data_IF_774048613211
#
_entry.id   IF_774048613211
#
_cell.length_a   1.000
_cell.length_b   1.000
_cell.length_c   1.000
_cell.angle_alpha   90.00
_cell.angle_beta   90.00
_cell.angle_gamma   90.00
#
_symmetry.space_group_name_H-M   'P 1'
#
loop_
_entity.id
_entity.type
_entity.pdbx_description
1 polymer ?
#
# COMPACT_ATOMS: atom_id res chain seq x y z
N UNK A 1 13.11 30.09 -21.79
CA UNK A 1 13.95 29.48 -20.87
C UNK A 1 13.26 28.12 -20.74
N UNK A 2 13.10 26.98 -20.74
CA UNK A 2 12.38 25.89 -20.42
C UNK A 2 12.33 25.37 -18.67
N UNK A 3 11.03 24.99 -18.27
CA UNK A 3 11.08 24.93 -17.00
C UNK A 3 10.86 23.14 -16.85
N UNK A 4 11.84 22.56 -16.18
CA UNK A 4 11.98 21.10 -16.16
C UNK A 4 11.10 20.58 -14.87
N UNK A 5 10.12 20.17 -15.15
CA UNK A 5 9.45 19.30 -14.00
C UNK A 5 10.06 18.14 -13.51
N UNK A 6 10.49 17.50 -12.34
CA UNK A 6 10.77 16.71 -11.80
C UNK A 6 9.13 15.74 -11.54
N UNK A 7 9.47 14.44 -12.18
CA UNK A 7 8.59 13.71 -12.09
C UNK A 7 9.32 12.42 -11.34
N UNK A 8 9.12 12.36 -10.14
CA UNK A 8 9.92 10.87 -9.25
C UNK A 8 8.92 10.17 -9.10
N UNK A 9 9.02 9.39 -9.72
CA UNK A 9 8.49 7.89 -9.37
C UNK A 9 9.62 7.27 -8.73
N UNK A 10 9.13 7.17 -7.39
CA UNK A 10 10.35 6.11 -6.75
C UNK A 10 10.14 4.66 -6.61
N UNK A 11 10.45 3.79 -7.80
CA UNK A 11 9.79 2.42 -8.06
C UNK A 11 10.55 1.56 -6.84
N UNK A 12 9.62 0.94 -6.30
CA UNK A 12 11.00 -1.10 -6.22
C UNK A 12 11.84 -0.92 -5.39
N UNK A 13 11.66 -0.69 -4.04
CA UNK A 13 12.85 -1.62 -3.16
C UNK A 13 12.75 -2.74 -3.83
N UNK A 14 13.50 -3.62 -4.62
CA UNK A 14 14.08 -4.64 -4.74
C UNK A 14 15.32 -5.16 -3.94
N UNK A 15 14.25 -6.06 -3.10
CA UNK A 15 15.60 -6.56 -1.31
C UNK A 15 16.88 -7.88 -2.36
N UNK A 16 17.94 -7.26 -2.16
CA UNK A 16 18.73 -7.74 -2.56
C UNK A 16 19.61 -8.70 -1.81
N UNK A 17 19.43 -9.73 -1.14
CA UNK A 17 19.70 -10.45 -0.33
C UNK A 17 21.07 -11.15 -1.34
N UNK A 18 22.79 -10.67 -0.63
CA UNK A 18 23.67 -10.65 -0.70
C UNK A 18 23.78 -12.62 -0.60
N UNK A 19 24.43 -13.50 -1.55
CA UNK A 19 25.06 -14.45 -1.08
C UNK A 19 25.88 -14.61 -0.40
N UNK A 20 26.03 -15.10 0.46
CA UNK A 20 27.22 -15.63 1.41
C UNK A 20 27.00 -17.08 1.55
N UNK A 21 27.63 -17.93 0.60
CA UNK A 21 28.22 -19.16 0.61
C UNK A 21 29.92 -19.50 0.47
N UNK A 22 29.85 -20.58 1.32
CA UNK A 22 31.44 -21.19 1.70
C UNK A 22 31.46 -21.11 3.21
N UNK A 23 31.99 -22.34 4.38
CA UNK A 23 32.17 -23.37 3.79
C UNK A 23 32.19 -24.50 4.67
N UNK A 24 31.67 -25.83 5.03
CA UNK A 24 32.04 -26.67 6.08
C UNK A 24 30.50 -26.94 6.69
N UNK A 25 30.20 -28.13 7.37
CA UNK A 25 30.60 -29.63 6.58
C UNK A 25 30.44 -30.37 7.99
N UNK A 26 28.80 -30.92 8.11
CA UNK A 26 28.62 -31.93 9.09
C UNK A 26 27.01 -32.44 8.82
N UNK A 27 27.27 -33.76 8.05
CA UNK A 27 25.71 -34.12 7.47
C UNK A 27 24.86 -34.61 9.00
N UNK A 28 24.27 -33.61 9.30
CA UNK A 28 23.12 -33.86 10.33
C UNK A 28 22.24 -34.35 9.83
N UNK A 29 21.64 -36.02 9.59
CA UNK A 29 20.32 -36.30 9.40
C UNK A 29 19.08 -35.39 8.97
N UNK A 30 18.96 -34.43 8.22
CA UNK A 30 17.32 -34.06 7.48
C UNK A 30 16.55 -34.80 8.12
N UNK A 31 15.60 -35.08 9.80
CA UNK A 31 14.16 -35.27 9.50
C UNK A 31 13.18 -34.87 9.09
N UNK A 32 12.42 -35.23 7.94
CA UNK A 32 11.87 -34.31 7.28
C UNK A 32 10.81 -33.41 8.35
N UNK A 33 10.84 -32.26 8.59
CA UNK A 33 9.94 -31.57 9.14
C UNK A 33 8.31 -31.99 8.20
N UNK A 34 7.56 -32.35 8.61
CA UNK A 34 6.45 -32.49 8.45
C UNK A 34 5.95 -31.06 8.55
N UNK A 35 5.40 -30.82 7.03
CA UNK A 35 4.80 -29.39 6.42
C UNK A 35 3.80 -29.01 8.10
N UNK A 36 4.91 -28.27 9.04
CA UNK A 36 3.91 -27.40 10.03
C UNK A 36 2.83 -26.95 9.33
N UNK A 37 2.23 -27.43 9.60
CA UNK A 37 0.35 -26.48 9.42
C UNK A 37 0.51 -25.04 9.71
N UNK A 38 0.86 -24.26 8.59
CA UNK A 38 1.32 -22.89 8.80
C UNK A 38 -0.21 -21.97 9.08
N UNK A 39 -1.49 -22.42 9.32
CA UNK A 39 -2.39 -21.39 9.72
C UNK A 39 -3.19 -22.21 10.59
N UNK A 40 -2.56 -22.74 11.71
CA UNK A 40 -3.24 -23.36 12.98
C UNK A 40 -4.83 -22.96 13.41
N UNK A 41 -4.90 -21.69 12.85
CA UNK A 41 -6.24 -21.37 13.20
C UNK A 41 -7.11 -21.64 12.03
N UNK A 42 -7.14 -21.91 11.29
CA UNK A 42 -8.11 -22.55 10.16
C UNK A 42 -8.52 -24.13 10.67
N UNK A 43 -9.76 -23.70 11.60
CA UNK A 43 -9.88 -24.85 11.91
C UNK A 43 -11.15 -25.50 11.02
N UNK A 44 -10.76 -26.73 10.41
CA UNK A 44 -11.54 -27.69 9.57
C UNK A 44 -12.80 -27.64 9.96
N UNK A 45 -13.84 -27.28 9.08
CA UNK A 45 -15.14 -27.21 9.60
C UNK A 45 -15.30 -28.35 10.10
N UNK A 46 -16.02 -28.81 10.96
CA UNK A 46 -16.36 -30.19 11.10
C UNK A 46 -17.22 -30.90 10.43
N UNK A 47 -16.65 -31.73 9.83
CA UNK A 47 -17.65 -32.80 8.78
C UNK A 47 -19.17 -33.37 10.03
N UNK A 48 -20.12 -32.49 10.36
CA UNK A 48 -20.84 -32.75 10.72
C UNK A 48 -22.09 -32.93 10.26
N UNK A 49 -22.32 -34.69 9.68
CA UNK A 49 -23.52 -34.78 9.08
C UNK A 49 -24.40 -34.05 7.88
N UNK A 50 -24.15 -34.25 7.05
CA UNK A 50 -24.87 -33.19 5.74
C UNK A 50 -26.12 -34.17 5.82
N UNK A 51 -26.79 -34.56 6.58
CA UNK A 51 -28.06 -35.18 5.88
C UNK A 51 -29.20 -33.78 6.19
N UNK A 52 -29.02 -33.04 6.15
CA UNK A 52 -29.94 -31.86 6.14
C UNK A 52 -30.05 -31.85 4.56
N UNK A 53 -31.70 -31.56 4.18
CA UNK A 53 -32.36 -31.39 2.79
C UNK A 53 -31.75 -29.47 2.66
N UNK A 54 -30.46 -29.50 2.39
CA UNK A 54 -30.36 -27.79 1.85
C UNK A 54 -31.35 -27.96 0.75
N UNK A 55 -32.52 -26.60 1.70
CA UNK A 55 -32.98 -26.37 0.68
C UNK A 55 -32.51 -25.56 -0.65
N UNK A 56 -32.99 -25.92 -1.51
CA UNK A 56 -32.46 -25.33 -2.67
C UNK A 56 -31.40 -24.10 -2.82
N UNK A 57 -30.36 -23.10 -2.92
CA UNK A 57 -29.68 -22.03 -2.89
C UNK A 57 -30.83 -21.30 -4.00
N UNK A 58 -31.76 -20.48 -3.56
CA UNK A 58 -32.17 -19.55 -4.64
C UNK A 58 -31.34 -18.54 -5.12
N UNK A 59 -31.00 -18.93 -6.70
CA UNK A 59 -29.87 -18.11 -7.41
C UNK A 59 -30.04 -17.18 -7.56
N UNK A 60 -29.48 -16.09 -6.69
CA UNK A 60 -29.05 -15.12 -6.60
C UNK A 60 -27.42 -14.98 -7.45
N UNK A 61 -27.20 -14.27 -8.06
CA UNK A 61 -25.93 -13.89 -8.45
C UNK A 61 -24.91 -14.03 -7.54
N UNK A 62 -24.21 -14.98 -7.72
CA UNK A 62 -22.85 -15.38 -6.68
C UNK A 62 -22.17 -13.74 -6.80
N UNK A 63 -21.64 -13.23 -5.65
CA UNK A 63 -20.81 -12.25 -5.73
C UNK A 63 -19.79 -12.57 -6.34
N UNK A 64 -19.46 -12.05 -7.29
CA UNK A 64 -18.17 -11.96 -8.28
C UNK A 64 -16.87 -11.62 -6.95
N UNK A 65 -16.29 -12.90 -6.33
CA UNK A 65 -15.44 -12.80 -4.92
C UNK A 65 -13.94 -12.28 -6.18
N UNK A 66 -13.50 -10.78 -5.98
CA UNK A 66 -12.71 -10.45 -6.63
C UNK A 66 -11.22 -10.56 -6.01
N UNK A 67 -10.76 -11.99 -6.42
CA UNK A 67 -9.50 -12.55 -6.51
C UNK A 67 -8.44 -11.49 -6.21
N UNK A 68 -8.02 -11.45 -5.51
CA UNK A 68 -6.79 -10.54 -5.18
C UNK A 68 -5.62 -9.54 -5.89
N UNK A 69 -5.45 -11.09 -6.95
CA UNK A 69 -4.76 -10.88 -7.94
C UNK A 69 -5.54 -9.52 -9.07
N UNK A 70 -6.69 -10.21 -9.13
CA UNK A 70 -7.36 -9.18 -10.29
C UNK A 70 -7.32 -7.82 -9.60
N UNK A 71 -7.55 -7.20 -8.27
CA UNK A 71 -7.59 -6.08 -8.11
C UNK A 71 -6.00 -5.61 -8.13
N UNK A 72 -4.65 -6.47 -8.00
CA UNK A 72 -3.41 -5.64 -7.86
C UNK A 72 -3.16 -5.30 -9.06
N UNK A 73 -3.71 -6.42 -10.70
CA UNK A 73 -3.38 -6.09 -12.23
C UNK A 73 -4.62 -4.74 -12.34
N UNK A 74 -5.43 -5.07 -11.87
CA UNK A 74 -6.19 -3.51 -12.28
C UNK A 74 -5.60 -2.25 -11.95
N UNK A 75 -4.64 -2.20 -10.91
CA UNK A 75 -4.57 -1.12 -10.20
C UNK A 75 -3.10 -0.77 -10.86
N UNK A 76 -2.15 -2.23 -11.39
CA UNK A 76 -1.17 -1.19 -12.19
C UNK A 76 -1.61 -1.52 -13.80
N UNK A 77 -2.61 -1.43 -14.21
CA UNK A 77 -3.37 -0.84 -15.67
C UNK A 77 -3.43 0.69 -15.16
N UNK A 78 -4.38 1.12 -14.08
CA UNK A 78 -4.33 2.19 -13.80
C UNK A 78 -3.45 2.87 -13.58
N UNK A 79 -2.45 2.90 -13.01
CA UNK A 79 -1.14 3.49 -12.88
C UNK A 79 -0.36 3.82 -14.28
N UNK A 80 -0.13 2.60 -15.31
CA UNK A 80 -0.09 3.41 -16.88
C UNK A 80 -0.52 4.12 -16.92
N UNK A 81 -2.32 3.87 -16.83
CA UNK A 81 -3.28 4.67 -17.68
C UNK A 81 -2.90 6.94 -17.28
N UNK A 82 -2.46 6.26 -15.66
CA UNK A 82 -2.45 7.96 -15.53
C UNK A 82 -0.74 8.23 -15.72
N UNK A 83 -0.16 7.38 -15.90
CA UNK A 83 1.25 7.95 -16.31
C UNK A 83 1.24 8.50 -18.19
N UNK A 84 0.42 7.65 -18.57
CA UNK A 84 -0.48 8.44 -20.03
C UNK A 84 -0.96 9.61 -20.23
N UNK A 85 -1.19 10.05 -18.80
CA UNK A 85 -2.20 11.27 -19.10
C UNK A 85 -3.89 11.14 -18.88
N UNK A 86 -3.87 10.10 -18.83
CA UNK A 86 -5.78 9.17 -18.20
C UNK A 86 -6.38 10.42 -17.52
N UNK A 87 -7.63 10.54 -17.78
CA UNK A 87 -8.37 11.35 -17.02
C UNK A 87 -8.84 10.30 -15.97
N UNK A 88 -9.53 11.28 -14.85
CA UNK A 88 -9.91 10.63 -13.68
C UNK A 88 -11.25 9.82 -14.67
N UNK A 89 -11.99 10.07 -15.14
CA UNK A 89 -13.22 9.25 -15.66
C UNK A 89 -12.88 8.28 -16.43
N UNK A 90 -11.56 7.93 -17.23
CA UNK A 90 -10.69 7.04 -17.73
C UNK A 90 -10.63 5.72 -17.02
N UNK A 91 -10.08 6.18 -15.46
CA UNK A 91 -9.99 5.49 -14.54
C UNK A 91 -11.03 5.24 -13.98
N UNK A 92 -12.07 6.00 -13.80
CA UNK A 92 -12.77 5.20 -13.02
C UNK A 92 -14.20 3.95 -14.06
N UNK A 93 -13.88 4.05 -15.79
CA UNK A 93 -14.47 3.34 -16.51
C UNK A 93 -14.00 1.91 -16.41
N UNK A 94 -12.38 1.94 -16.04
CA UNK A 94 -11.43 1.03 -16.38
C UNK A 94 -11.36 0.36 -15.22
N UNK A 95 -11.57 0.99 -13.87
CA UNK A 95 -11.89 0.01 -12.60
C UNK A 95 -13.37 -0.38 -12.05
N UNK A 96 -14.38 0.01 -13.03
CA UNK A 96 -15.93 -0.32 -12.95
C UNK A 96 -15.94 -1.62 -13.61
N UNK A 97 -15.47 -1.60 -14.74
CA UNK A 97 -15.44 -2.93 -15.49
C UNK A 97 -14.42 -3.48 -14.94
N UNK A 98 -13.45 -3.65 -14.58
CA UNK A 98 -12.88 -5.18 -13.84
C UNK A 98 -13.49 -5.21 -12.54
N UNK A 99 -14.23 -4.54 -11.73
CA UNK A 99 -13.73 -4.45 -9.96
C UNK A 99 -15.34 -4.32 -9.78
N UNK A 100 -16.35 -3.62 -10.51
CA UNK A 100 -17.80 -3.30 -10.31
C UNK A 100 -17.73 -1.84 -9.65
N UNK A 101 -18.81 -1.07 -10.14
CA UNK A 101 -19.12 0.51 -9.73
C UNK A 101 -18.59 0.83 -7.98
N UNK A 102 -19.68 -0.24 -6.91
CA UNK A 102 -18.85 0.37 -6.16
C UNK A 102 -17.43 -0.01 -5.58
N UNK A 103 -16.79 -0.57 -6.17
CA UNK A 103 -15.22 -0.83 -5.54
C UNK A 103 -14.33 0.85 -6.47
N UNK A 104 -14.60 0.67 -7.61
CA UNK A 104 -14.27 1.73 -8.05
C UNK A 104 -14.36 3.48 -7.64
N UNK A 105 -15.52 3.59 -6.85
CA UNK A 105 -16.57 4.93 -6.52
C UNK A 105 -15.45 4.98 -4.96
N UNK A 106 -15.42 3.75 -4.14
CA UNK A 106 -14.31 3.54 -2.90
C UNK A 106 -13.11 4.11 -2.80
N UNK A 107 -12.47 3.22 -4.27
CA UNK A 107 -10.82 3.58 -4.77
C UNK A 107 -10.85 5.02 -4.96
N UNK A 108 -11.58 5.45 -6.07
CA UNK A 108 -11.49 7.11 -5.96
C UNK A 108 -11.95 7.78 -5.27
N UNK A 109 -12.61 7.43 -4.40
CA UNK A 109 -12.59 8.20 -3.02
C UNK A 109 -11.03 8.12 -2.21
N UNK A 110 -10.94 6.97 -2.22
CA UNK A 110 -9.38 7.15 -1.69
C UNK A 110 -8.13 7.99 -1.86
N UNK A 111 -8.27 7.87 -3.44
CA UNK A 111 -7.48 8.66 -4.38
C UNK A 111 -7.50 9.58 -4.19
N UNK A 112 -8.45 10.60 -3.79
CA UNK A 112 -8.45 12.04 -3.84
C UNK A 112 -8.23 12.34 -2.49
N UNK A 113 -8.19 11.20 -1.31
CA UNK A 113 -8.37 11.91 -0.06
C UNK A 113 -6.37 11.48 0.09
N UNK A 114 -5.62 10.44 -0.44
CA UNK A 114 -4.45 10.59 -0.95
C UNK A 114 -3.80 11.92 -1.42
N UNK A 115 -4.58 12.06 -2.39
CA UNK A 115 -4.13 13.01 -3.21
C UNK A 115 -3.69 14.49 -2.27
N UNK A 116 -5.58 15.01 -1.78
CA UNK A 116 -4.93 15.80 -0.24
C UNK A 116 -3.87 15.83 0.63
N UNK A 117 -3.71 14.55 1.13
CA UNK A 117 -2.66 14.34 1.79
C UNK A 117 -1.20 14.48 1.54
N UNK A 118 -0.77 14.12 0.03
CA UNK A 118 0.44 14.08 -0.30
C UNK A 118 0.74 15.73 -0.78
N UNK A 119 -0.69 16.82 -0.88
CA UNK A 119 -0.59 18.20 -0.99
C UNK A 119 -0.25 18.78 -0.06
N UNK A 120 -0.78 18.46 1.27
CA UNK A 120 -0.64 18.94 2.44
C UNK A 120 1.02 18.52 3.05
N UNK A 121 1.39 17.90 2.97
CA UNK A 121 2.75 17.05 3.38
C UNK A 121 3.96 17.70 2.34
N UNK A 122 3.43 17.99 1.06
CA UNK A 122 4.68 19.00 0.02
C UNK A 122 4.53 20.41 0.46
N UNK A 123 3.72 21.14 0.96
CA UNK A 123 3.60 22.17 1.71
C UNK A 123 4.32 22.00 3.18
N UNK A 124 4.14 21.32 3.75
CA UNK A 124 4.41 21.27 5.03
C UNK A 124 6.04 21.94 4.98
N UNK A 125 6.35 20.68 4.13
CA UNK A 125 7.35 20.01 4.01
C UNK A 125 8.72 21.41 3.25
N UNK A 126 7.63 22.09 2.37
CA UNK A 126 8.21 23.06 1.60
C UNK A 126 8.78 24.62 2.55
N UNK A 127 7.58 24.45 3.77
CA UNK A 127 7.36 25.56 4.52
C UNK A 127 8.80 25.03 6.09
N UNK A 128 8.62 24.10 6.18
CA UNK A 128 9.39 23.43 7.21
C UNK A 128 11.18 24.19 6.85
N UNK A 129 11.12 24.06 5.73
CA UNK A 129 12.71 24.25 5.17
C UNK A 129 13.47 25.82 5.43
N UNK A 130 11.96 26.66 5.92
CA UNK A 130 12.41 28.03 6.09
C UNK A 130 12.67 28.12 7.91
N UNK A 131 11.99 26.60 8.89
CA UNK A 131 12.36 26.91 10.28
C UNK A 131 13.02 26.26 10.51
N UNK A 132 14.37 26.74 10.61
CA UNK A 132 15.52 26.16 11.32
C UNK A 132 15.89 25.92 12.77
N UNK A 133 16.03 25.02 13.23
CA UNK A 133 15.99 25.21 14.71
C UNK A 133 15.05 25.56 15.94
N UNK A 134 14.05 26.15 15.11
CA UNK A 134 13.13 26.21 16.24
C UNK A 134 11.77 25.36 16.60
N UNK A 135 11.87 24.35 17.36
CA UNK A 135 11.45 23.07 17.58
C UNK A 135 9.79 23.60 17.77
N UNK A 136 9.89 24.98 18.58
CA UNK A 136 8.40 25.35 18.70
C UNK A 136 7.28 25.99 17.72
N UNK A 137 7.68 26.74 16.64
CA UNK A 137 7.77 27.11 15.07
C UNK A 137 7.32 25.69 14.25
N UNK A 138 7.86 24.91 14.29
CA UNK A 138 7.94 23.36 13.53
C UNK A 138 6.71 22.85 14.41
N UNK A 139 6.47 22.66 15.60
CA UNK A 139 5.06 22.55 16.11
C UNK A 139 3.39 22.77 15.95
N UNK A 140 3.90 24.49 16.01
CA UNK A 140 2.90 25.30 15.51
C UNK A 140 2.83 24.40 13.75
N UNK A 141 3.66 24.64 12.75
CA UNK A 141 3.46 24.65 11.79
C UNK A 141 2.20 23.34 11.88
N UNK A 142 3.12 22.33 12.52
CA UNK A 142 2.08 21.07 12.06
C UNK A 142 0.72 20.66 12.35
N UNK A 143 0.37 21.50 14.40
CA UNK A 143 -0.65 21.71 14.38
C UNK A 143 -1.89 22.24 13.59
N UNK A 144 -1.20 23.04 12.63
CA UNK A 144 -2.14 24.56 11.46
C UNK A 144 -2.59 23.30 10.57
N UNK A 145 -1.58 21.67 10.20
CA UNK A 145 -1.78 21.14 8.74
C UNK A 145 -2.57 19.95 8.78
N UNK A 146 -1.82 19.54 10.66
CA UNK A 146 -2.50 18.38 10.56
C UNK A 146 -2.73 17.66 11.89
N UNK A 147 -3.90 16.82 11.84
CA UNK A 147 -4.42 16.43 13.38
C UNK A 147 -3.51 15.76 14.19
N UNK A 148 -3.34 15.46 15.50
CA UNK A 148 -2.36 14.50 16.53
C UNK A 148 -2.70 13.42 15.79
N UNK A 149 -3.22 12.53 14.90
CA UNK A 149 -3.01 11.24 14.78
C UNK A 149 -2.69 11.22 13.50
N UNK A 150 -2.80 12.33 12.55
CA UNK A 150 -1.87 12.83 11.12
C UNK A 150 -0.18 12.79 11.67
N UNK A 151 0.00 13.57 12.54
CA UNK A 151 1.27 14.23 12.83
C UNK A 151 1.79 12.79 12.88
N UNK A 152 1.81 11.71 13.64
CA UNK A 152 2.61 10.35 13.86
C UNK A 152 2.54 9.57 12.62
N UNK A 153 1.75 10.06 11.19
CA UNK A 153 2.18 9.59 10.16
C UNK A 153 3.38 10.24 9.68
N UNK A 154 3.28 11.34 10.04
CA UNK A 154 4.62 12.60 9.16
C UNK A 154 5.50 12.10 9.39
N UNK A 155 5.83 11.40 10.70
CA UNK A 155 7.12 10.63 10.85
C UNK A 155 8.02 10.06 9.78
N UNK A 156 6.96 9.26 8.53
CA UNK A 156 7.78 8.52 7.94
C UNK A 156 8.03 9.34 6.49
N UNK A 157 7.73 10.61 6.61
CA UNK A 157 7.54 11.28 5.51
C UNK A 157 8.65 12.77 6.08
N UNK A 158 9.07 12.68 7.45
CA UNK A 158 10.15 13.19 7.56
C UNK A 158 11.73 12.87 7.87
N UNK A 159 12.46 13.34 6.54
CA UNK A 159 13.80 12.75 6.79
C UNK A 159 14.33 12.90 8.24
N UNK A 160 14.45 11.50 8.82
CA UNK A 160 15.41 11.72 10.32
C UNK A 160 16.43 12.24 10.02
N UNK A 161 16.91 13.69 9.93
CA UNK A 161 17.72 14.83 9.93
C UNK A 161 19.08 13.77 10.78
N UNK A 162 19.60 13.01 10.28
CA UNK A 162 21.10 13.17 10.63
C UNK A 162 22.12 14.41 11.33
N UNK A 163 22.34 14.69 11.74
CA UNK A 163 23.12 15.70 11.79
C UNK A 163 24.30 15.24 11.06
N UNK A 164 24.58 16.30 10.28
CA UNK A 164 25.91 15.78 8.86
C UNK A 164 27.08 16.21 10.22
N UNK A 165 27.53 15.77 10.39
CA UNK A 165 28.85 15.50 11.17
C UNK A 165 30.39 15.86 10.29
N UNK A 166 29.86 16.75 9.53
CA UNK A 166 31.50 17.19 8.11
C UNK A 166 32.19 18.19 9.38
N UNK A 167 33.16 18.03 9.79
CA UNK A 167 34.17 18.34 9.63
C UNK A 167 34.47 19.83 10.01
#
# INVERSE_FOLDING_TARGET
MPIRHPALWIAAVAVTCSAFFLKGGEEAAVRPVAAADLFPFVRALPTEDMTQPVAEPVAGPAPKLLTAGHAYQTEEAVRRMRAQGASDDEVYRARAAALGAESAITLARLDREEAAWQQRVADYLARRQAIVNDQGALQALRNMLFTDEEQDRLAAYEPVAVPSIVQ
#
